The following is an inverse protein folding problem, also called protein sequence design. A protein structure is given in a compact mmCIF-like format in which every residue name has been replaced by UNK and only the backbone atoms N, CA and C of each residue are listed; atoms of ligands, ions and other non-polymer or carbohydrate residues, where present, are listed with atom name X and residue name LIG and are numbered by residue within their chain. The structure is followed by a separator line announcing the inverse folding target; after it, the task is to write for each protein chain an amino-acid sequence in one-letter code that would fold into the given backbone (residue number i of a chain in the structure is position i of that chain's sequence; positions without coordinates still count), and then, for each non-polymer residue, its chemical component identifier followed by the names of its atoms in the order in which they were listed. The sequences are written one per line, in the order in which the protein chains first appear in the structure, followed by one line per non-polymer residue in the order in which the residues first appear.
data_IF_880429559009
#
_entry.id   IF_880429559009
#
_cell.length_a   1.000
_cell.length_b   1.000
_cell.length_c   1.000
_cell.angle_alpha   90.00
_cell.angle_beta   90.00
_cell.angle_gamma   90.00
#
_symmetry.space_group_name_H-M   'P 1'
#
loop_
_entity.id
_entity.type
_entity.pdbx_description
1 polymer ?
#
# COMPACT_ATOMS: atom_id res chain seq x y z
N UNK A 1 8.73 12.01 -18.41
CA UNK A 1 9.41 11.08 -17.07
C UNK A 1 7.56 11.24 -16.41
N UNK A 2 7.23 9.41 -16.62
CA UNK A 2 6.50 9.00 -15.49
C UNK A 2 6.78 9.45 -14.34
N UNK A 3 5.58 10.38 -13.17
CA UNK A 3 6.01 10.34 -11.95
C UNK A 3 5.28 9.10 -11.35
N UNK A 4 6.60 8.57 -10.20
CA UNK A 4 6.44 7.68 -9.73
C UNK A 4 5.62 7.97 -8.30
N UNK A 5 4.72 6.83 -7.95
CA UNK A 5 3.99 7.14 -7.22
C UNK A 5 4.61 5.79 -5.89
N UNK A 6 4.94 6.43 -4.71
CA UNK A 6 5.68 5.51 -3.64
C UNK A 6 4.81 4.99 -2.72
N UNK A 7 3.90 3.94 -1.66
CA UNK A 7 3.38 4.23 -1.02
C UNK A 7 4.23 3.01 0.30
N UNK A 8 4.74 3.69 1.20
CA UNK A 8 5.38 2.97 2.61
C UNK A 8 4.40 2.86 3.76
N UNK A 9 4.17 1.65 3.82
CA UNK A 9 3.80 0.80 5.11
C UNK A 9 4.67 1.05 6.44
N UNK A 10 4.19 2.03 7.61
CA UNK A 10 5.15 2.16 8.76
C UNK A 10 4.17 1.50 9.72
N UNK A 11 5.68 1.07 10.87
CA UNK A 11 4.79 1.17 11.77
C UNK A 11 4.37 1.95 12.70
N UNK A 12 2.80 2.14 13.28
CA UNK A 12 2.24 3.22 14.13
C UNK A 12 3.11 3.36 15.35
N UNK A 13 4.57 3.01 15.88
CA UNK A 13 5.01 3.21 16.67
C UNK A 13 6.32 3.99 16.61
N UNK A 14 6.76 3.13 15.34
CA UNK A 14 8.02 3.20 14.76
C UNK A 14 7.73 3.64 13.75
N UNK A 15 8.87 4.67 13.33
CA UNK A 15 8.30 5.20 11.12
C UNK A 15 9.64 4.27 10.73
N UNK A 16 9.65 2.99 11.19
CA UNK A 16 10.32 2.44 10.25
C UNK A 16 9.53 1.55 9.11
N UNK A 17 9.63 1.58 8.27
CA UNK A 17 9.63 1.12 6.51
C UNK A 17 9.18 -0.32 6.95
N UNK A 18 7.92 -0.83 7.26
CA UNK A 18 7.48 -2.38 6.85
C UNK A 18 7.62 -3.03 5.63
N UNK A 19 6.87 -2.22 4.54
CA UNK A 19 6.81 -2.19 2.90
C UNK A 19 6.72 -1.35 2.48
N UNK A 20 6.87 -1.40 0.83
CA UNK A 20 6.91 -0.89 0.15
C UNK A 20 6.53 -0.98 -1.04
N UNK A 21 5.45 0.02 -2.03
CA UNK A 21 4.61 -0.47 -3.54
C UNK A 21 5.54 0.82 -4.37
N UNK A 22 5.19 0.54 -5.60
CA UNK A 22 5.59 1.68 -6.72
C UNK A 22 4.59 1.45 -7.35
N UNK A 23 4.15 2.53 -7.78
CA UNK A 23 3.24 2.43 -9.06
C UNK A 23 3.52 3.51 -10.07
N UNK A 24 3.55 3.61 -11.61
CA UNK A 24 3.76 4.59 -12.47
C UNK A 24 2.46 4.97 -13.36
N UNK A 25 1.71 3.98 -14.04
CA UNK A 25 0.33 4.03 -14.70
C UNK A 25 -0.62 3.72 -14.48
N UNK A 26 -0.52 3.05 -13.21
CA UNK A 26 -1.74 2.52 -12.50
C UNK A 26 -2.77 4.15 -12.24
N UNK A 27 -4.23 3.94 -13.11
CA UNK A 27 -5.45 5.21 -12.65
C UNK A 27 -5.90 4.69 -11.13
N UNK A 28 -6.03 3.65 -10.94
CA UNK A 28 -6.52 3.56 -9.43
C UNK A 28 -5.64 2.26 -8.72
N UNK A 29 -5.10 2.68 -7.57
CA UNK A 29 -4.59 1.78 -6.77
C UNK A 29 -5.61 1.66 -5.91
N UNK A 30 -5.91 -0.04 -5.19
CA UNK A 30 -6.97 -0.21 -4.38
C UNK A 30 -6.09 -0.91 -3.58
N UNK A 31 -6.79 -0.41 -1.76
CA UNK A 31 -5.70 -0.79 -0.62
C UNK A 31 -6.94 -1.49 0.67
N UNK A 32 -6.86 -2.27 0.77
CA UNK A 32 -7.19 -3.13 2.08
C UNK A 32 -6.54 -4.51 2.01
N UNK A 33 -7.21 -5.20 3.06
CA UNK A 33 -7.55 -6.72 3.64
C UNK A 33 -7.37 -7.89 2.23
N UNK A 34 -8.57 -7.78 1.42
CA UNK A 34 -8.95 -8.50 0.22
C UNK A 34 -7.48 -8.78 -0.65
N UNK A 35 -7.57 -9.92 -1.04
CA UNK A 35 -6.38 -10.34 -1.92
C UNK A 35 -6.55 -9.76 -3.44
N UNK A 36 -7.61 -9.34 -3.44
CA UNK A 36 -7.77 -8.80 -5.01
C UNK A 36 -7.03 -7.03 -4.98
N UNK A 37 -6.83 -6.46 -3.97
CA UNK A 37 -6.38 -5.35 -3.65
C UNK A 37 -4.71 -5.31 -4.31
N UNK A 38 -4.22 -3.98 -4.68
CA UNK A 38 -2.93 -3.65 -5.18
C UNK A 38 -1.95 -3.81 -3.95
N UNK A 39 -2.66 -2.83 -2.97
CA UNK A 39 -1.79 -3.00 -1.75
C UNK A 39 -2.75 -3.87 -0.70
N UNK A 40 -2.41 -4.84 0.21
CA UNK A 40 -2.66 -6.04 0.68
C UNK A 40 -2.32 -5.54 2.00
N UNK A 41 -3.09 -4.83 2.95
CA UNK A 41 -3.04 -4.96 4.49
C UNK A 41 -3.05 -6.31 5.01
N UNK A 42 -2.96 -7.33 5.45
CA UNK A 42 -3.04 -8.39 6.63
C UNK A 42 -3.37 -7.79 7.73
N UNK A 43 -4.78 -6.87 8.01
CA UNK A 43 -4.99 -6.64 9.40
C UNK A 43 -6.88 -6.76 9.67
N UNK A 44 -6.96 -7.41 10.49
CA UNK A 44 -8.30 -8.25 10.77
C UNK A 44 -9.06 -6.67 10.70
N UNK A 45 -8.52 -5.65 11.53
CA UNK A 45 -9.27 -3.89 11.00
C UNK A 45 -9.60 -3.42 10.04
N UNK A 46 -8.61 -4.05 8.94
CA UNK A 46 -8.46 -3.11 7.50
C UNK A 46 -10.09 -3.89 6.66
N UNK A 47 -10.53 -3.13 6.17
CA UNK A 47 -11.49 -3.44 5.00
C UNK A 47 -11.10 -4.06 4.11
N UNK A 48 -11.95 -5.06 3.50
CA UNK A 48 -12.17 -5.47 2.13
C UNK A 48 -11.39 -4.59 1.03
#
# INVERSE_FOLDING_TARGET
MSDILTLTLLDGTRTNPIQQWRFQTEPLVKIGRAPDNHVVVVDPLVSR
#
